data_IF_935742155358
#
_entry.id   IF_935742155358
#
_cell.length_a   1.000
_cell.length_b   1.000
_cell.length_c   1.000
_cell.angle_alpha   90.00
_cell.angle_beta   90.00
_cell.angle_gamma   90.00
#
_symmetry.space_group_name_H-M   'P 1'
#
loop_
_entity.id
_entity.type
_entity.pdbx_description
1 polymer ?
#
# COMPACT_ATOMS: atom_id res chain seq x y z
N UNK A 1 -76.13 -19.58 0.48
CA UNK A 1 -74.93 -19.28 1.74
C UNK A 1 -74.08 -21.15 1.69
N UNK A 2 -72.63 -20.64 1.70
CA UNK A 2 -71.81 -22.05 1.78
C UNK A 2 -70.23 -20.94 2.28
N UNK A 3 -70.35 -21.82 3.42
CA UNK A 3 -69.24 -22.07 4.29
C UNK A 3 -68.23 -21.84 3.70
N UNK A 4 -67.09 -21.20 4.88
CA UNK A 4 -65.52 -21.19 4.64
C UNK A 4 -65.01 -22.43 4.96
N UNK A 5 -63.56 -22.84 4.13
CA UNK A 5 -62.55 -23.07 4.37
C UNK A 5 -61.07 -22.43 4.09
N UNK A 6 -60.28 -23.05 5.11
CA UNK A 6 -58.79 -22.17 5.37
C UNK A 6 -57.89 -22.50 3.71
N UNK A 7 -56.70 -21.85 3.49
CA UNK A 7 -55.83 -22.01 3.61
C UNK A 7 -54.42 -20.52 3.23
N UNK A 8 -53.49 -20.89 4.09
CA UNK A 8 -52.27 -20.63 4.21
C UNK A 8 -51.66 -20.39 2.95
N UNK A 9 -51.17 -18.97 3.28
CA UNK A 9 -49.91 -18.20 2.67
C UNK A 9 -49.22 -17.36 3.61
N UNK A 10 -48.39 -18.02 4.57
CA UNK A 10 -47.24 -17.13 5.38
C UNK A 10 -46.65 -17.14 4.50
N UNK A 11 -46.29 -15.44 4.52
CA UNK A 11 -45.48 -15.04 3.59
C UNK A 11 -44.29 -14.97 4.10
N UNK A 12 -43.01 -16.33 4.40
CA UNK A 12 -41.88 -15.56 4.67
C UNK A 12 -41.07 -14.76 3.96
N UNK A 13 -41.17 -13.43 4.14
CA UNK A 13 -40.60 -12.62 3.75
C UNK A 13 -39.84 -12.12 4.21
N UNK A 14 -38.71 -13.07 4.42
CA UNK A 14 -36.99 -13.58 5.24
C UNK A 14 -36.41 -12.14 4.37
N UNK A 15 -36.11 -10.98 5.11
CA UNK A 15 -35.70 -9.71 4.24
C UNK A 15 -34.05 -10.44 4.31
N UNK A 16 -33.65 -10.74 3.11
CA UNK A 16 -31.88 -10.96 2.68
C UNK A 16 -31.48 -9.56 3.10
N UNK A 17 -31.54 -8.79 3.73
CA UNK A 17 -30.34 -7.57 4.25
C UNK A 17 -29.01 -7.99 4.01
N UNK A 18 -28.43 -7.49 3.07
CA UNK A 18 -26.82 -7.00 2.37
C UNK A 18 -26.35 -6.47 3.98
N UNK A 19 -25.77 -7.52 4.60
CA UNK A 19 -24.77 -6.71 5.61
C UNK A 19 -23.73 -6.01 4.89
N UNK A 20 -23.48 -4.61 5.50
CA UNK A 20 -21.97 -4.35 4.51
C UNK A 20 -20.83 -4.76 5.55
N UNK A 21 -20.05 -5.54 4.82
CA UNK A 21 -18.88 -6.02 5.29
C UNK A 21 -18.02 -5.02 5.23
N UNK A 22 -17.93 -3.83 6.71
CA UNK A 22 -17.36 -3.30 6.98
C UNK A 22 -15.74 -3.80 7.27
N UNK A 23 -15.11 -3.14 6.49
CA UNK A 23 -13.50 -3.06 6.91
C UNK A 23 -13.81 -2.40 7.68
N UNK A 24 -13.23 -3.39 9.26
CA UNK A 24 -13.33 -2.73 10.28
C UNK A 24 -11.50 -2.07 10.60
N UNK A 25 -11.78 -0.77 10.90
CA UNK A 25 -10.18 -0.15 11.44
C UNK A 25 -10.20 -0.63 12.18
N UNK A 26 -8.75 -1.66 12.24
CA UNK A 26 -8.19 -2.59 13.67
C UNK A 26 -7.87 -1.54 14.34
N UNK A 27 -7.45 -1.55 15.41
CA UNK A 27 -6.33 -0.99 16.43
C UNK A 27 -5.15 -1.40 15.65
N UNK A 28 -4.59 0.17 16.28
CA UNK A 28 -3.13 0.52 15.81
C UNK A 28 -2.44 -0.85 15.75
N UNK A 29 -1.80 -0.78 14.63
CA UNK A 29 -0.98 -2.32 15.23
C UNK A 29 0.30 -2.24 15.46
N UNK A 30 0.48 -3.42 16.67
CA UNK A 30 1.75 -3.08 17.16
C UNK A 30 3.20 -2.82 16.38
N UNK A 31 3.46 -1.81 16.07
CA UNK A 31 4.97 -1.41 15.19
C UNK A 31 5.56 -1.27 16.27
N UNK A 32 6.81 -2.19 16.16
CA UNK A 32 8.11 -2.17 16.89
C UNK A 32 9.02 -1.16 16.06
N UNK A 33 9.38 -0.47 16.67
CA UNK A 33 10.77 0.04 16.38
C UNK A 33 12.34 -0.94 16.48
N UNK A 34 13.35 -0.93 16.03
CA UNK A 34 14.71 -2.04 15.91
C UNK A 34 15.67 -1.14 15.46
N UNK A 35 16.30 -0.26 15.79
CA UNK A 35 17.10 1.19 14.87
C UNK A 35 16.18 1.83 14.48
N UNK A 36 17.21 1.61 12.85
CA UNK A 36 16.42 2.26 11.86
C UNK A 36 15.46 1.18 11.51
N UNK A 37 14.55 0.35 11.61
CA UNK A 37 13.45 -0.19 10.85
C UNK A 37 12.27 -0.59 11.82
N UNK A 38 11.12 -0.83 10.73
CA UNK A 38 10.20 -1.08 12.31
C UNK A 38 9.45 -2.41 11.20
N UNK A 39 8.99 -2.87 12.94
CA UNK A 39 8.66 -4.21 12.46
C UNK A 39 6.73 -4.43 12.30
N UNK A 40 6.44 -4.74 11.37
CA UNK A 40 4.51 -5.24 11.44
C UNK A 40 4.59 -6.86 11.13
N UNK A 41 4.43 -7.19 12.40
CA UNK A 41 3.84 -8.75 12.44
C UNK A 41 2.10 -9.23 12.46
N UNK A 42 1.65 -9.50 11.33
CA UNK A 42 0.48 -10.02 11.18
C UNK A 42 -0.13 -10.82 10.26
N UNK A 43 -0.39 -11.57 10.33
CA UNK A 43 -1.18 -13.09 9.32
C UNK A 43 -0.16 -14.24 9.45
N UNK A 44 1.03 -14.12 10.25
CA UNK A 44 1.84 -15.35 10.38
C UNK A 44 3.04 -14.69 9.93
N UNK A 45 3.15 -13.67 9.68
CA UNK A 45 4.64 -12.95 8.86
C UNK A 45 4.86 -11.49 9.96
N UNK A 46 6.03 -11.64 9.51
CA UNK A 46 7.28 -10.24 9.85
C UNK A 46 7.45 -9.33 8.76
N UNK A 47 6.98 -8.52 8.88
CA UNK A 47 7.56 -7.65 7.80
C UNK A 47 8.42 -6.58 8.12
N UNK A 48 9.69 -6.08 7.98
CA UNK A 48 10.43 -5.60 8.39
C UNK A 48 10.44 -4.68 7.25
N UNK A 49 10.17 -2.89 7.53
CA UNK A 49 10.29 -1.80 6.63
C UNK A 49 11.42 -0.84 7.08
N UNK A 50 12.19 0.02 6.58
CA UNK A 50 12.56 1.38 6.57
C UNK A 50 11.93 2.05 7.58
N UNK A 51 12.18 3.22 8.27
CA UNK A 51 11.34 4.36 8.65
C UNK A 51 11.34 5.19 7.32
N UNK A 52 10.08 5.73 7.22
CA UNK A 52 9.50 6.55 6.20
C UNK A 52 10.38 8.00 5.64
N UNK A 53 10.72 7.89 4.64
CA UNK A 53 11.82 9.01 4.28
C UNK A 53 11.34 10.40 4.40
N UNK A 54 10.50 10.99 5.51
CA UNK A 54 10.31 12.18 5.43
C UNK A 54 10.69 11.73 7.75
N UNK A 55 10.91 10.90 8.13
CA UNK A 55 11.57 10.66 9.65
C UNK A 55 13.05 10.96 9.64
N UNK A 56 13.84 11.06 10.50
CA UNK A 56 15.34 11.00 10.53
C UNK A 56 14.85 10.02 11.85
N UNK A 57 15.95 8.68 11.55
CA UNK A 57 16.57 7.77 12.36
C UNK A 57 16.50 8.61 13.78
N UNK A 58 17.61 9.74 13.89
CA UNK A 58 18.17 10.27 15.37
C UNK A 58 17.07 11.18 16.18
N UNK A 59 15.91 11.38 15.31
CA UNK A 59 14.76 12.52 15.71
C UNK A 59 13.17 11.62 16.33
N UNK A 60 13.51 10.62 15.91
CA UNK A 60 12.54 9.56 16.21
C UNK A 60 13.16 8.83 17.05
N UNK A 61 12.27 8.36 18.67
CA UNK A 61 11.94 7.10 19.12
C UNK A 61 10.92 6.34 18.75
N UNK A 62 10.63 4.82 19.51
CA UNK A 62 9.88 4.23 18.75
C UNK A 62 8.14 4.08 20.01
N UNK A 63 8.77 5.21 20.88
CA UNK A 63 7.59 6.04 21.38
C UNK A 63 6.83 7.15 20.48
N UNK A 64 7.95 7.82 19.72
CA UNK A 64 7.96 9.09 18.81
C UNK A 64 7.46 8.98 17.64
N UNK A 65 6.96 7.52 16.80
CA UNK A 65 6.66 7.70 15.92
C UNK A 65 4.84 7.70 15.92
N UNK A 66 4.00 7.27 16.66
CA UNK A 66 2.90 7.92 17.42
C UNK A 66 2.84 8.87 17.41
N UNK A 67 3.90 10.09 17.60
CA UNK A 67 4.16 11.00 17.62
C UNK A 67 3.93 12.07 16.46
N UNK A 68 4.40 11.63 15.72
CA UNK A 68 5.51 12.06 14.18
C UNK A 68 4.92 11.34 12.76
N UNK A 69 3.70 10.62 13.02
CA UNK A 69 3.18 9.82 11.59
C UNK A 69 1.78 9.36 12.51
N UNK A 70 1.23 9.86 11.54
CA UNK A 70 -0.55 9.31 11.41
C UNK A 70 -0.53 8.06 10.87
N UNK A 71 -0.96 6.82 11.74
CA UNK A 71 -1.05 5.52 11.50
C UNK A 71 -2.12 5.07 10.97
N UNK A 72 -2.59 4.05 10.10
CA UNK A 72 -3.47 3.70 9.49
C UNK A 72 -3.37 2.09 9.17
N UNK A 73 -4.22 1.10 10.00
CA UNK A 73 -4.35 0.09 9.39
C UNK A 73 -6.10 -0.49 9.80
N UNK A 74 -5.48 -1.69 8.21
CA UNK A 74 -6.51 -2.29 8.32
C UNK A 74 -5.95 -3.79 8.49
N UNK A 75 -7.15 -4.76 8.83
CA UNK A 75 -7.08 -6.17 8.91
C UNK A 75 -8.02 -6.82 8.52
N UNK A 76 -7.69 -7.97 7.46
CA UNK A 76 -8.96 -8.83 7.42
C UNK A 76 -8.00 -10.33 7.35
N UNK A 77 -8.47 -11.09 7.26
CA UNK A 77 -8.32 -12.95 7.38
C UNK A 77 -7.34 -13.05 6.53
N UNK A 78 -7.45 -12.54 5.10
CA UNK A 78 -6.11 -12.57 4.01
C UNK A 78 -5.34 -11.40 3.81
N UNK A 79 -5.35 -10.05 4.18
CA UNK A 79 -4.72 -8.94 4.20
C UNK A 79 -4.40 -8.24 5.13
N UNK A 80 -3.08 -7.78 5.71
CA UNK A 80 -2.88 -6.12 6.34
C UNK A 80 -2.16 -5.66 5.24
N UNK A 81 -2.61 -4.12 5.86
CA UNK A 81 -2.58 -2.82 5.31
C UNK A 81 -2.54 -2.03 6.07
N UNK A 82 -1.17 -1.21 5.91
CA UNK A 82 -0.35 -0.35 6.77
C UNK A 82 0.26 1.00 6.18
N UNK A 83 -0.89 1.71 6.12
CA UNK A 83 -0.40 3.72 5.85
C UNK A 83 0.25 4.34 6.86
N UNK A 84 1.07 5.27 6.48
CA UNK A 84 2.02 6.11 7.17
C UNK A 84 1.67 7.40 6.79
N UNK A 85 1.19 8.31 7.24
CA UNK A 85 1.48 9.66 6.77
C UNK A 85 2.22 10.51 7.44
N UNK A 86 2.68 12.07 7.17
CA UNK A 86 3.13 12.70 7.83
C UNK A 86 2.29 13.55 8.93
N UNK A 87 2.85 13.50 9.92
CA UNK A 87 1.81 14.26 11.25
C UNK A 87 1.06 15.26 10.53
N UNK A 88 -0.35 15.24 10.83
CA UNK A 88 -1.48 16.54 10.45
C UNK A 88 -1.49 16.04 9.28
N UNK A 89 -0.90 15.28 8.33
CA UNK A 89 -1.84 14.27 6.89
C UNK A 89 -2.51 13.88 7.23
N UNK A 90 -3.25 12.77 5.78
CA UNK A 90 -3.83 11.86 6.11
C UNK A 90 -4.51 11.20 4.77
N UNK A 91 -5.47 10.40 4.24
CA UNK A 91 -6.10 10.07 3.61
C UNK A 91 -6.33 10.54 2.58
N UNK A 92 -7.17 11.80 3.39
CA UNK A 92 -7.88 13.23 2.28
C UNK A 92 -6.86 14.39 1.77
N UNK A 93 -6.10 14.43 2.05
CA UNK A 93 -5.21 15.13 2.16
C UNK A 93 -3.43 14.58 2.73
N UNK A 94 -2.43 14.33 1.50
CA UNK A 94 -1.24 14.24 2.13
C UNK A 94 -0.46 14.61 0.85
N UNK A 95 1.24 14.89 0.77
CA UNK A 95 2.10 14.91 0.02
C UNK A 95 2.91 13.56 -0.19
N UNK A 96 3.28 13.31 0.82
CA UNK A 96 3.92 11.98 0.82
C UNK A 96 3.55 10.99 1.89
N UNK A 97 3.40 9.83 1.53
CA UNK A 97 3.20 8.36 2.79
C UNK A 97 4.23 7.67 2.55
N UNK A 98 4.16 6.50 3.03
CA UNK A 98 4.57 4.65 3.16
C UNK A 98 3.55 4.27 2.98
N UNK A 99 3.67 2.93 2.83
CA UNK A 99 3.06 2.00 3.08
C UNK A 99 3.16 0.62 3.25
N UNK A 100 2.50 -0.86 3.41
CA UNK A 100 3.19 -1.86 3.36
C UNK A 100 1.71 -2.96 3.75
N UNK A 101 1.72 -3.61 2.71
CA UNK A 101 1.17 -4.72 2.80
C UNK A 101 1.70 -6.09 2.69
N UNK A 102 0.38 -6.82 3.31
CA UNK A 102 0.77 -8.52 3.34
C UNK A 102 -0.48 -8.93 3.30
N UNK A 103 -0.54 -9.67 2.04
CA UNK A 103 -1.24 -10.83 1.67
C UNK A 103 -1.26 -12.28 1.62
N UNK A 104 -1.71 -13.12 2.33
CA UNK A 104 -1.85 -14.66 2.46
C UNK A 104 -2.37 -15.01 0.75
N UNK A 105 -1.48 -15.05 0.33
CA UNK A 105 -1.27 -15.75 -1.55
C UNK A 105 -0.04 -16.47 -1.46
N UNK A 106 -0.08 -17.87 -1.43
CA UNK A 106 1.18 -18.65 -1.72
C UNK A 106 1.52 -18.55 -3.17
N UNK A 107 0.24 -18.40 -3.61
CA UNK A 107 0.28 -18.80 -5.59
C UNK A 107 0.94 -18.13 -6.43
N UNK A 108 1.05 -17.06 -6.09
CA UNK A 108 1.46 -16.47 -7.16
C UNK A 108 3.50 -16.51 -7.14
N UNK A 109 4.05 -16.08 -8.46
CA UNK A 109 5.17 -16.35 -8.40
C UNK A 109 5.16 -14.74 -8.27
N UNK A 110 6.38 -14.38 -7.63
CA UNK A 110 6.99 -12.85 -7.43
C UNK A 110 6.68 -11.91 -8.10
N UNK A 111 7.06 -12.54 -9.49
CA UNK A 111 6.74 -11.26 -10.59
C UNK A 111 5.62 -11.23 -11.62
N UNK A 112 4.58 -12.20 -11.07
CA UNK A 112 3.67 -12.05 -11.77
C UNK A 112 2.14 -11.03 -10.31
N UNK A 113 2.91 -11.08 -9.21
CA UNK A 113 2.32 -10.47 -8.15
C UNK A 113 2.66 -8.65 -8.48
N UNK A 114 3.95 -8.56 -9.23
CA UNK A 114 4.31 -7.00 -9.33
C UNK A 114 3.57 -6.49 -10.55
N UNK A 115 3.62 -7.81 -11.75
CA UNK A 115 2.95 -6.81 -12.69
C UNK A 115 1.50 -6.74 -12.75
N UNK A 116 0.62 -7.38 -11.56
CA UNK A 116 -0.65 -7.19 -11.74
C UNK A 116 -0.12 -5.63 -10.49
N UNK A 117 0.12 -5.63 -10.05
CA UNK A 117 0.47 -4.04 -9.35
C UNK A 117 0.84 -3.12 -10.34
N UNK A 118 1.88 -3.37 -11.35
CA UNK A 118 2.16 -2.46 -12.12
C UNK A 118 0.92 -2.11 -12.99
N UNK A 119 -0.55 -3.01 -13.64
CA UNK A 119 -0.93 -2.69 -14.45
C UNK A 119 -2.43 -2.05 -13.34
N UNK A 120 -2.38 -2.12 -11.84
CA UNK A 120 -3.36 -1.52 -10.94
C UNK A 120 -2.90 0.33 -10.66
N UNK A 121 -1.36 0.34 -10.65
CA UNK A 121 -1.08 1.51 -11.25
C UNK A 121 -1.53 2.08 -12.79
N UNK A 122 -1.07 1.22 -13.29
CA UNK A 122 -1.13 1.99 -15.24
C UNK A 122 -3.17 2.52 -15.54
N UNK A 123 -4.11 1.94 -14.39
CA UNK A 123 -5.04 1.84 -14.89
C UNK A 123 -5.45 3.22 -13.91
N UNK A 124 -4.73 3.79 -13.00
CA UNK A 124 -5.47 5.04 -12.33
C UNK A 124 -4.23 6.33 -13.17
N UNK A 125 -3.33 5.97 -14.04
CA UNK A 125 -2.81 6.97 -14.55
C UNK A 125 -3.21 7.38 -15.74
N UNK A 126 -2.57 8.59 -16.64
CA UNK A 126 -3.28 8.48 -18.04
C UNK A 126 -1.89 8.06 -18.41
N UNK A 127 -2.15 7.02 -19.46
CA UNK A 127 -1.28 5.88 -20.46
C UNK A 127 0.24 7.01 -20.79
N UNK A 128 -0.62 8.27 -21.66
CA UNK A 128 0.31 8.74 -22.05
C UNK A 128 1.74 9.38 -21.55
N UNK A 129 1.44 9.97 -19.74
CA UNK A 129 1.62 10.33 -18.62
C UNK A 129 2.16 9.02 -17.84
N UNK A 130 2.59 7.83 -17.90
CA UNK A 130 3.23 7.23 -17.45
C UNK A 130 4.46 6.38 -17.86
N UNK A 131 5.51 6.44 -16.79
CA UNK A 131 6.60 5.43 -16.37
C UNK A 131 6.96 4.42 -15.95
N UNK A 132 7.68 3.53 -15.80
CA UNK A 132 7.98 2.60 -14.82
C UNK A 132 10.15 2.98 -14.98
N UNK A 133 10.76 2.46 -13.86
CA UNK A 133 11.71 2.63 -14.51
C UNK A 133 12.38 1.41 -13.28
N UNK A 134 13.32 0.86 -13.41
CA UNK A 134 14.71 0.09 -12.66
C UNK A 134 15.87 0.32 -12.51
N UNK A 135 16.35 0.24 -11.18
CA UNK A 135 17.63 0.67 -11.24
C UNK A 135 18.84 -0.51 -11.45
N UNK A 136 18.38 -1.57 -11.36
CA UNK A 136 19.10 -2.90 -10.88
C UNK A 136 17.84 -3.90 -12.28
N UNK A 137 18.57 -5.06 -12.91
CA UNK A 137 17.99 -6.12 -13.65
C UNK A 137 17.51 -6.89 -12.96
N UNK A 138 16.00 -7.62 -13.09
CA UNK A 138 15.67 -8.20 -12.59
C UNK A 138 16.57 -9.96 -12.18
N UNK A 139 16.64 -10.60 -10.85
CA UNK A 139 17.15 -11.92 -11.17
C UNK A 139 15.87 -13.26 -10.35
N UNK A 140 16.31 -14.26 -10.67
CA UNK A 140 15.46 -15.12 -10.82
C UNK A 140 14.22 -15.18 -9.61
N UNK A 141 14.59 -14.75 -8.46
CA UNK A 141 13.83 -14.91 -7.31
C UNK A 141 14.07 -14.11 -6.43
N UNK A 142 14.99 -12.40 -6.61
CA UNK A 142 15.50 -11.64 -6.24
C UNK A 142 14.27 -10.45 -7.49
N UNK A 143 13.88 -9.64 -7.43
CA UNK A 143 13.07 -8.42 -7.64
C UNK A 143 13.75 -7.29 -7.13
N UNK A 144 14.43 -6.43 -7.41
CA UNK A 144 14.76 -5.09 -7.12
C UNK A 144 13.80 -4.13 -7.15
N UNK A 145 13.76 -2.88 -6.11
CA UNK A 145 12.61 -2.20 -5.93
C UNK A 145 12.10 -1.37 -7.20
N UNK A 146 11.35 -1.02 -7.49
CA UNK A 146 10.50 -0.55 -8.91
C UNK A 146 10.11 1.03 -8.44
N UNK A 147 10.43 1.60 -9.37
CA UNK A 147 9.99 2.99 -9.40
C UNK A 147 9.19 2.96 -10.76
N UNK A 148 8.19 4.34 -9.98
CA UNK A 148 6.72 4.42 -11.07
C UNK A 148 6.65 5.83 -11.00
N UNK A 149 6.18 6.74 -12.41
CA UNK A 149 6.17 7.92 -12.60
C UNK A 149 4.93 8.03 -13.43
N UNK A 150 3.62 8.38 -12.22
CA UNK A 150 2.61 8.80 -13.31
C UNK A 150 2.50 10.40 -12.92
N UNK A 151 2.41 10.92 -13.97
CA UNK A 151 2.63 11.95 -14.54
C UNK A 151 1.18 12.99 -14.24
N UNK A 152 0.07 12.10 -14.42
CA UNK A 152 -0.78 12.72 -14.52
C UNK A 152 -1.56 11.52 -14.06
N UNK A 153 -2.84 11.17 -12.83
CA UNK A 153 -3.62 10.53 -12.83
C UNK A 153 -4.73 10.71 -13.93
N UNK A 154 -5.21 9.86 -14.14
CA UNK A 154 -6.74 9.72 -15.21
C UNK A 154 -7.75 10.48 -14.35
N UNK A 155 -8.40 10.90 -15.15
CA UNK A 155 -9.87 12.01 -15.02
C UNK A 155 -10.88 11.45 -14.03
N UNK A 156 -11.36 10.02 -14.27
CA UNK A 156 -11.91 9.44 -12.66
C UNK A 156 -11.42 8.61 -11.92
N UNK A 157 -10.40 8.97 -11.86
CA UNK A 157 -9.67 9.33 -10.15
C UNK A 157 -10.02 10.25 -9.65
N UNK A 158 -11.03 10.23 -8.71
CA UNK A 158 -12.02 11.77 -8.14
C UNK A 158 -11.11 12.31 -6.78
N UNK A 159 -10.57 13.99 -6.92
CA UNK A 159 -10.08 14.40 -5.84
C UNK A 159 -8.36 13.91 -6.23
N UNK A 160 -8.16 13.44 -7.40
CA UNK A 160 -7.03 13.74 -8.07
C UNK A 160 -6.63 14.50 -9.68
N UNK A 161 -7.55 14.80 -9.52
CA UNK A 161 -7.84 16.05 -10.81
C UNK A 161 -6.61 16.83 -10.94
N UNK A 162 -5.42 16.61 -12.27
CA UNK A 162 -4.08 17.78 -11.91
C UNK A 162 -3.24 17.25 -11.35
N UNK A 163 -3.31 16.24 -10.19
CA UNK A 163 -1.92 15.44 -9.45
C UNK A 163 -1.34 14.55 -10.41
N UNK A 164 -0.42 14.33 -9.92
CA UNK A 164 0.66 12.93 -10.33
C UNK A 164 1.38 13.10 -9.10
N UNK A 165 1.69 11.30 -9.56
CA UNK A 165 2.63 11.05 -8.43
C UNK A 165 3.79 9.82 -8.47
N UNK A 166 5.03 10.29 -8.17
CA UNK A 166 5.95 9.02 -8.22
C UNK A 166 6.27 8.46 -6.86
N UNK A 167 6.15 6.67 -7.17
CA UNK A 167 6.03 5.49 -6.15
C UNK A 167 7.34 4.66 -6.75
N UNK A 168 8.03 4.38 -5.40
CA UNK A 168 8.98 3.71 -4.97
C UNK A 168 8.48 2.54 -4.22
N UNK A 169 8.78 0.76 -4.58
CA UNK A 169 8.12 -0.36 -4.35
C UNK A 169 8.65 -1.02 -4.18
N UNK A 170 8.59 -2.27 -3.28
CA UNK A 170 9.51 -3.24 -3.02
C UNK A 170 8.75 -4.43 -3.03
N UNK A 171 8.88 -5.97 -3.49
CA UNK A 171 8.02 -6.83 -3.39
C UNK A 171 8.76 -8.06 -2.67
N UNK A 172 8.42 -8.81 -2.00
CA UNK A 172 8.84 -10.01 -1.09
C UNK A 172 7.69 -11.22 -1.64
N UNK A 173 8.03 -12.28 -0.76
CA UNK A 173 7.56 -13.47 -1.08
C UNK A 173 8.32 -14.59 0.46
N UNK A 174 6.82 -15.07 1.24
CA UNK A 174 7.04 -16.06 1.94
C UNK A 174 6.46 -17.26 1.06
N UNK A 175 6.69 -18.26 2.48
CA UNK A 175 5.73 -19.56 1.88
C UNK A 175 4.71 -19.27 2.17
N UNK A 176 3.76 -18.52 3.16
CA UNK A 176 2.47 -18.16 3.78
C UNK A 176 1.82 -17.17 2.52
N UNK A 177 3.13 -16.15 2.06
CA UNK A 177 2.63 -15.21 0.81
C UNK A 177 3.37 -14.04 0.46
N UNK A 178 2.87 -12.90 0.26
CA UNK A 178 3.52 -11.85 -0.86
C UNK A 178 3.68 -10.53 0.55
N UNK A 179 4.53 -9.85 0.06
CA UNK A 179 4.73 -8.37 0.74
C UNK A 179 4.97 -7.15 -0.32
N UNK A 180 4.40 -5.96 -0.37
CA UNK A 180 4.77 -4.65 -1.20
C UNK A 180 4.97 -4.29 0.38
N UNK A 181 6.15 -3.14 -0.11
CA UNK A 181 6.19 -2.05 0.82
C UNK A 181 6.72 -0.92 -0.52
N UNK A 182 6.18 0.39 -0.43
CA UNK A 182 6.18 1.57 -1.10
C UNK A 182 6.50 2.72 -0.31
N UNK A 183 6.76 4.01 -1.00
CA UNK A 183 6.57 4.93 -0.75
C UNK A 183 6.35 6.16 -1.90
N UNK A 184 5.36 6.82 -1.71
CA UNK A 184 4.72 7.83 -2.83
C UNK A 184 4.83 8.93 -2.25
N UNK A 185 5.17 9.76 -3.47
CA UNK A 185 4.94 11.59 -3.41
C UNK A 185 4.16 12.33 -4.33
N UNK A 186 3.00 12.96 -3.60
CA UNK A 186 1.82 13.03 -4.31
C UNK A 186 2.47 14.67 -4.85
N UNK A 187 2.14 15.19 -6.28
CA UNK A 187 2.11 16.86 -6.57
C UNK A 187 1.31 17.17 -7.08
N UNK A 188 1.79 17.97 -8.29
CA UNK A 188 1.20 18.40 -9.26
C UNK A 188 1.10 17.83 -10.51
N UNK A 189 0.68 17.62 -11.93
CA UNK A 189 1.01 16.79 -12.47
C UNK A 189 2.23 17.37 -13.22
N UNK A 190 2.78 16.64 -13.92
CA UNK A 190 4.31 16.32 -14.52
C UNK A 190 4.56 15.53 -15.43
N UNK A 191 5.91 15.96 -16.50
CA UNK A 191 6.19 15.02 -17.41
C UNK A 191 7.17 13.96 -16.80
N UNK A 192 6.52 12.86 -17.00
CA UNK A 192 7.29 11.88 -16.31
C UNK A 192 8.99 11.90 -16.83
N UNK A 193 8.89 11.98 -18.24
CA UNK A 193 10.13 12.42 -19.05
C UNK A 193 11.56 13.18 -18.51
N UNK A 194 10.70 14.51 -17.65
CA UNK A 194 11.86 15.35 -17.14
C UNK A 194 12.03 15.21 -16.00
N UNK A 195 12.49 14.54 -15.23
CA UNK A 195 12.92 14.35 -13.63
C UNK A 195 13.33 16.20 -12.92
N UNK A 196 13.34 16.82 -13.21
CA UNK A 196 12.97 18.24 -12.58
C UNK A 196 11.85 18.36 -12.78
N UNK A 197 10.76 17.95 -13.25
CA UNK A 197 9.14 18.50 -13.22
C UNK A 197 8.76 17.57 -12.34
N UNK A 198 9.67 16.60 -11.39
CA UNK A 198 9.13 15.51 -10.14
C UNK A 198 8.74 16.63 -8.96
N UNK A 199 7.52 15.30 -8.62
CA UNK A 199 7.39 15.98 -6.93
C UNK A 199 8.26 16.04 -6.28
N UNK A 200 9.62 14.86 -6.18
CA UNK A 200 10.66 14.86 -5.83
C UNK A 200 11.76 14.34 -6.25
N UNK A 201 12.66 14.56 -5.68
CA UNK A 201 13.92 14.75 -6.69
C UNK A 201 14.65 13.48 -6.82
N UNK A 202 15.58 13.08 -8.27
CA UNK A 202 16.30 11.73 -8.23
C UNK A 202 17.08 11.13 -7.36
N UNK A 203 17.90 12.49 -6.92
CA UNK A 203 18.58 11.79 -5.67
C UNK A 203 17.92 11.31 -4.45
N UNK A 204 16.75 11.56 -3.96
CA UNK A 204 15.68 10.90 -3.27
C UNK A 204 15.34 9.75 -3.78
N UNK A 205 14.71 9.53 -4.50
CA UNK A 205 13.87 8.66 -5.43
C UNK A 205 15.27 7.18 -5.27
N UNK A 206 16.62 7.88 -5.89
CA UNK A 206 17.46 6.94 -5.87
C UNK A 206 18.00 5.93 -4.11
N UNK A 207 17.64 7.27 -3.42
CA UNK A 207 18.53 6.60 -2.00
C UNK A 207 17.44 6.19 -1.50
N UNK A 208 15.88 5.77 -1.31
CA UNK A 208 14.84 4.94 -1.53
C UNK A 208 14.92 3.82 -1.56
N UNK A 209 14.98 3.49 -3.18
CA UNK A 209 15.53 2.57 -3.68
C UNK A 209 16.58 1.74 -3.08
N UNK A 210 17.66 2.08 -2.70
CA UNK A 210 18.45 1.75 -2.37
C UNK A 210 18.27 1.20 -0.43
N UNK A 211 17.38 1.74 0.20
CA UNK A 211 16.95 1.02 1.42
C UNK A 211 15.85 0.64 1.19
N UNK A 212 15.41 0.21 0.37
CA UNK A 212 14.32 -0.52 -0.09
C UNK A 212 14.97 -2.19 -0.39
N UNK A 213 16.09 -1.83 -1.02
CA UNK A 213 16.73 -2.69 -0.93
C UNK A 213 17.73 -3.76 0.38
N UNK A 214 18.15 -3.05 1.13
CA UNK A 214 19.21 -3.59 2.01
C UNK A 214 17.85 -3.57 3.15
N UNK A 215 17.15 -2.67 3.62
CA UNK A 215 16.47 -2.91 4.78
C UNK A 215 15.20 -2.79 4.77
N UNK A 216 14.44 -3.94 3.95
CA UNK A 216 13.24 -4.41 4.16
C UNK A 216 13.26 -6.34 3.41
N UNK A 217 11.98 -6.55 4.56
CA UNK A 217 12.35 -8.14 4.49
C UNK A 217 11.23 -8.66 4.78
N UNK A 218 10.38 -9.70 4.33
CA UNK A 218 9.07 -10.51 5.11
C UNK A 218 9.86 -11.75 5.50
N UNK A 219 9.24 -12.28 6.70
CA UNK A 219 9.59 -13.65 7.17
C UNK A 219 8.46 -13.98 8.21
N UNK A 220 8.37 -15.22 7.98
CA UNK A 220 7.50 -16.31 8.79
C UNK A 220 8.09 -15.91 10.47
N UNK A 221 6.66 -15.71 11.24
CA UNK A 221 6.54 -15.85 12.60
C UNK A 221 6.27 -16.98 13.31
N UNK A 222 7.63 -17.82 14.08
CA UNK A 222 7.47 -18.82 14.36
C UNK A 222 6.44 -18.89 15.59
#
# INVERSE_FOLDING_TARGET
MRTSWFLCLSLCAALLAPLPAQAQEAAPPDLKRDGDTLTLDALGQRLALPLPSWLDAAEVDAAALASAAETRFTLTDTQASLMLYPRAEGEGFWTTRMGARITLDDTPNLKAYRDVVIIGYAQVCKPEATAFFQLTPDEDDSLPPLGLACGSYADIVRGYQGKGEVVVMRFLKTDLGVGLVFQEWLGRAFDPADAQSWPVTTETVQQRIDTFGQSTALALVD
#
